data_IF_037012308583
#
_entry.id   IF_037012308583
#
_cell.length_a   1.000
_cell.length_b   1.000
_cell.length_c   1.000
_cell.angle_alpha   90.00
_cell.angle_beta   90.00
_cell.angle_gamma   90.00
#
_symmetry.space_group_name_H-M   'P 1'
#
loop_
_entity.id
_entity.type
_entity.pdbx_description
1 polymer ?
#
# COMPACT_ATOMS: atom_id res chain seq x y z
N UNK A 1 0.22 -3.87 -2.23
CA UNK A 1 -1.00 -4.22 -2.78
C UNK A 1 -1.38 -4.08 -4.02
N UNK A 2 -1.72 -3.15 -5.11
CA UNK A 2 -2.35 -2.57 -6.13
C UNK A 2 -1.22 -3.25 -7.23
N UNK A 3 0.12 -3.26 -6.95
CA UNK A 3 1.03 -4.26 -8.07
C UNK A 3 0.89 -5.29 -7.61
N UNK A 4 0.85 -5.66 -6.54
CA UNK A 4 0.75 -7.33 -6.46
C UNK A 4 -0.19 -7.80 -7.48
N UNK A 5 -1.44 -7.03 -7.04
CA UNK A 5 -2.97 -7.54 -7.68
C UNK A 5 -2.45 -7.47 -9.18
N UNK A 6 -2.15 -6.40 -9.68
CA UNK A 6 -2.04 -5.83 -11.48
C UNK A 6 -0.63 -7.61 -11.27
N UNK A 7 0.35 -7.67 -10.52
CA UNK A 7 0.90 -9.35 -11.51
C UNK A 7 0.07 -10.78 -11.19
N UNK A 8 -0.93 -10.71 -10.40
CA UNK A 8 -1.95 -11.59 -10.50
C UNK A 8 -2.67 -11.78 -11.42
N UNK A 9 -3.01 -10.83 -11.98
CA UNK A 9 -4.15 -10.53 -13.01
C UNK A 9 -3.42 -10.46 -14.35
N UNK A 10 -2.38 -10.01 -14.65
CA UNK A 10 -1.93 -9.90 -15.65
C UNK A 10 -0.49 -10.36 -15.61
N UNK A 11 0.56 -10.37 -15.27
CA UNK A 11 2.04 -10.67 -15.15
C UNK A 11 1.92 -11.93 -14.30
N UNK A 12 1.48 -13.13 -14.05
CA UNK A 12 0.93 -14.06 -13.22
C UNK A 12 2.76 -15.22 -13.88
N UNK A 13 3.10 -15.07 -14.34
CA UNK A 13 4.67 -15.51 -14.72
C UNK A 13 5.55 -14.82 -13.91
N UNK A 14 5.55 -13.92 -13.39
CA UNK A 14 6.17 -12.74 -12.58
C UNK A 14 5.95 -13.17 -10.67
N UNK A 15 4.88 -13.86 -10.45
CA UNK A 15 4.86 -14.06 -9.12
C UNK A 15 5.81 -14.52 -8.06
N UNK A 16 6.46 -15.44 -8.83
CA UNK A 16 7.84 -15.88 -8.04
C UNK A 16 9.37 -14.70 -7.77
N UNK A 17 8.80 -13.61 -8.50
CA UNK A 17 9.82 -12.38 -8.09
C UNK A 17 9.35 -11.54 -6.91
N UNK A 18 8.16 -11.42 -6.71
CA UNK A 18 7.29 -10.73 -5.28
C UNK A 18 8.53 -11.28 -4.39
N UNK A 19 8.68 -10.26 -3.68
CA UNK A 19 9.80 -10.36 -2.38
C UNK A 19 8.73 -11.24 -1.33
N UNK A 20 9.59 -12.80 -0.40
CA UNK A 20 8.48 -12.78 -0.25
C UNK A 20 8.31 -12.43 1.30
N UNK A 21 8.27 -11.09 1.79
CA UNK A 21 7.45 -9.96 2.74
C UNK A 21 6.42 -9.75 3.29
N UNK A 22 5.83 -9.38 4.34
CA UNK A 22 4.50 -9.10 4.48
C UNK A 22 4.96 -7.17 4.05
N UNK A 23 4.14 -6.76 3.83
CA UNK A 23 3.89 -5.52 3.34
C UNK A 23 4.36 -4.77 5.00
N UNK A 24 5.00 -3.60 4.80
CA UNK A 24 5.10 -2.91 5.96
C UNK A 24 3.94 -2.45 7.03
N UNK A 25 3.04 -2.16 6.48
CA UNK A 25 2.32 -1.88 7.15
C UNK A 25 1.42 -2.84 8.34
N UNK A 26 1.45 -4.24 7.80
CA UNK A 26 1.25 -5.72 8.39
C UNK A 26 2.40 -5.45 9.63
N UNK A 27 3.90 -5.56 9.23
CA UNK A 27 4.95 -5.65 9.90
C UNK A 27 4.85 -4.85 10.89
N UNK A 28 4.58 -3.49 10.76
CA UNK A 28 4.62 -2.52 12.10
C UNK A 28 2.95 -2.89 12.72
N UNK A 29 2.09 -3.35 12.22
CA UNK A 29 1.07 -3.63 12.96
C UNK A 29 0.81 -4.89 13.88
N UNK A 30 1.50 -5.71 13.88
CA UNK A 30 2.11 -6.91 14.59
C UNK A 30 3.00 -6.79 15.16
N UNK A 31 4.07 -5.71 15.71
CA UNK A 31 4.71 -5.26 16.56
C UNK A 31 4.18 -4.42 17.39
N UNK A 32 2.99 -3.61 16.86
CA UNK A 32 2.61 -2.55 18.19
C UNK A 32 1.52 -3.65 18.75
N UNK A 33 0.65 -4.83 18.04
CA UNK A 33 0.12 -5.74 18.92
C UNK A 33 0.67 -6.76 19.91
N UNK A 34 2.52 -7.15 19.37
CA UNK A 34 3.29 -8.11 20.19
C UNK A 34 3.43 -6.69 21.19
N UNK A 35 3.83 -5.45 21.02
CA UNK A 35 4.04 -4.47 22.07
C UNK A 35 2.97 -4.35 23.56
N UNK A 36 1.57 -4.22 23.09
CA UNK A 36 0.65 -4.21 23.93
C UNK A 36 0.34 -5.59 24.29
N UNK A 37 0.55 -6.43 23.98
CA UNK A 37 0.52 -8.02 24.49
C UNK A 37 1.39 -8.31 25.94
N UNK A 38 2.79 -7.81 25.60
CA UNK A 38 3.91 -7.98 26.71
C UNK A 38 3.42 -7.23 27.87
N UNK A 39 2.31 -6.16 27.56
CA UNK A 39 2.07 -5.16 28.15
C UNK A 39 0.52 -5.91 29.83
N UNK A 40 0.61 -6.95 28.33
CA UNK A 40 -0.88 -7.34 29.11
C UNK A 40 -2.09 -7.26 28.86
N UNK A 41 -2.23 -6.51 27.42
CA UNK A 41 -3.49 -6.55 26.74
C UNK A 41 -3.85 -7.72 26.25
N UNK A 42 -5.26 -7.62 26.06
CA UNK A 42 -5.69 -9.15 25.05
C UNK A 42 -6.23 -8.43 23.79
N UNK A 43 -6.16 -9.44 22.59
CA UNK A 43 -6.81 -9.10 21.50
C UNK A 43 -7.93 -8.31 20.80
N UNK A 44 -8.64 -8.54 22.30
CA UNK A 44 -10.05 -7.73 21.99
C UNK A 44 -9.92 -6.39 22.28
N UNK A 45 -8.66 -6.04 23.25
CA UNK A 45 -8.77 -4.75 23.50
C UNK A 45 -7.69 -4.02 22.85
N UNK A 46 -6.78 -4.35 21.95
CA UNK A 46 -6.36 -4.02 20.95
C UNK A 46 -6.50 -3.45 19.49
N UNK A 47 -6.70 -2.09 19.47
CA UNK A 47 -6.85 -1.24 17.88
C UNK A 47 -6.28 -0.53 17.12
N UNK A 48 -6.07 -1.47 15.82
CA UNK A 48 -4.50 -0.94 15.03
C UNK A 48 -5.66 0.07 13.99
N UNK A 49 -4.64 1.28 14.18
CA UNK A 49 -5.83 1.98 12.69
C UNK A 49 -4.79 2.41 12.14
N UNK A 50 -4.80 2.38 10.75
CA UNK A 50 -3.82 2.48 9.75
C UNK A 50 -4.18 3.74 9.05
N UNK A 51 -4.01 4.84 8.94
CA UNK A 51 -4.03 6.20 8.83
C UNK A 51 -3.24 6.08 6.99
N UNK A 52 -3.58 6.18 5.75
CA UNK A 52 -3.06 6.07 4.61
C UNK A 52 -4.02 6.53 3.10
N UNK A 53 -2.78 7.02 2.35
CA UNK A 53 -3.27 7.64 1.27
C UNK A 53 -3.59 6.74 0.40
N UNK A 54 -3.73 5.51 0.35
CA UNK A 54 -3.97 4.43 -0.63
C UNK A 54 -5.00 4.04 -0.95
N UNK A 55 -6.29 3.72 -1.51
CA UNK A 55 -7.44 3.01 -1.56
C UNK A 55 -6.68 1.33 -1.45
N UNK A 56 -5.99 1.17 -2.68
CA UNK A 56 -5.46 -0.20 -2.22
C UNK A 56 -5.34 -1.23 -1.42
N UNK A 57 -4.63 -0.41 0.03
CA UNK A 57 -4.33 -0.39 1.36
C UNK A 57 -5.51 -0.87 2.05
N UNK A 58 -6.76 0.05 1.70
CA UNK A 58 -7.53 -0.02 2.15
C UNK A 58 -8.47 -1.29 2.19
N UNK A 59 -8.25 -1.98 0.86
CA UNK A 59 -8.93 -3.08 0.20
C UNK A 59 -7.98 -4.05 0.81
N UNK A 60 -6.69 -4.37 0.95
CA UNK A 60 -5.90 -5.20 1.24
C UNK A 60 -6.05 -5.74 3.03
N UNK A 61 -6.26 -4.33 3.80
CA UNK A 61 -7.14 -4.86 4.86
C UNK A 61 -7.77 -5.75 5.24
N UNK A 62 -8.89 -5.40 3.94
CA UNK A 62 -10.10 -6.32 4.42
C UNK A 62 -9.97 -7.56 3.84
N UNK A 63 -8.93 -7.28 3.00
CA UNK A 63 -9.22 -8.72 1.66
C UNK A 63 -7.01 -9.05 1.72
N UNK A 64 -6.49 -9.62 2.66
CA UNK A 64 -5.05 -9.34 2.40
C UNK A 64 -4.90 -10.36 1.43
N UNK A 65 -3.45 -9.86 0.93
CA UNK A 65 -3.08 -10.67 -0.59
C UNK A 65 -2.32 -11.63 0.06
N UNK A 66 -1.48 -11.56 0.96
CA UNK A 66 -0.12 -12.17 1.54
C UNK A 66 0.35 -12.40 3.01
N UNK A 67 -1.10 -12.29 3.77
CA UNK A 67 -1.34 -12.73 5.05
C UNK A 67 -2.61 -13.34 5.20
N UNK A 68 -3.30 -14.43 5.93
CA UNK A 68 -4.42 -14.90 6.00
C UNK A 68 -5.31 -13.73 7.14
N UNK A 69 -4.97 -13.01 7.55
CA UNK A 69 -5.50 -12.41 8.55
C UNK A 69 -5.06 -10.45 8.73
N UNK A 70 -5.26 -9.78 8.25
CA UNK A 70 -4.62 -8.42 8.64
C UNK A 70 -4.69 -8.12 9.98
N UNK A 71 -3.08 -7.62 10.78
CA UNK A 71 -2.69 -7.34 12.08
C UNK A 71 -3.28 -6.05 12.38
N UNK A 72 -4.35 -5.15 10.91
CA UNK A 72 -4.86 -3.83 11.40
C UNK A 72 -6.31 -4.00 11.00
N UNK A 73 -6.78 -3.30 12.58
CA UNK A 73 -8.19 -3.51 12.41
C UNK A 73 -8.95 -2.63 11.88
N UNK A 74 -8.32 -1.49 10.76
CA UNK A 74 -9.24 -0.75 10.15
C UNK A 74 -8.18 0.44 9.61
N UNK A 75 -8.52 0.85 8.22
CA UNK A 75 -7.79 1.89 7.51
C UNK A 75 -8.38 3.10 7.45
N UNK A 76 -8.36 3.94 7.65
CA UNK A 76 -8.27 5.52 7.26
C UNK A 76 -7.70 6.28 6.24
N UNK A 77 -8.16 6.95 5.70
CA UNK A 77 -8.11 7.78 4.79
C UNK A 77 -7.55 9.31 5.24
N UNK A 78 -5.79 9.33 4.67
CA UNK A 78 -5.35 10.03 5.00
C UNK A 78 -5.80 11.77 5.32
N UNK A 79 -6.86 12.04 3.96
CA UNK A 79 -7.20 13.19 3.40
C UNK A 79 -8.64 13.45 4.37
N UNK A 80 -8.69 12.49 4.92
CA UNK A 80 -10.36 12.83 6.09
C UNK A 80 -9.64 13.14 7.47
N UNK A 81 -8.59 12.60 7.64
CA UNK A 81 -8.28 12.58 8.74
C UNK A 81 -7.55 14.45 9.11
N UNK A 82 -6.46 14.49 7.85
CA UNK A 82 -5.73 16.03 7.60
C UNK A 82 -7.14 16.85 7.40
N UNK A 83 -8.14 17.08 6.89
CA UNK A 83 -9.26 17.88 7.24
C UNK A 83 -10.16 17.95 8.54
N UNK A 84 -9.62 16.81 9.11
CA UNK A 84 -11.12 17.24 10.20
C UNK A 84 -9.74 17.84 11.34
N UNK A 85 -8.34 17.58 10.57
CA UNK A 85 -7.63 18.48 12.34
C UNK A 85 -7.30 19.71 11.65
N UNK A 86 -7.45 20.25 10.42
CA UNK A 86 -7.06 21.34 9.74
C UNK A 86 -7.75 22.58 10.91
N UNK A 87 -9.17 22.87 11.13
CA UNK A 87 -9.70 23.63 12.22
C UNK A 87 -8.74 23.65 13.85
N UNK A 88 -8.37 21.99 13.85
CA UNK A 88 -8.04 22.84 15.35
C UNK A 88 -6.54 22.71 15.42
N UNK A 89 -5.36 22.46 14.50
CA UNK A 89 -4.44 23.41 13.98
C UNK A 89 -4.75 24.99 14.29
N UNK A 90 -5.33 25.40 13.62
CA UNK A 90 -5.24 26.68 13.81
C UNK A 90 -5.39 27.51 15.79
N UNK A 91 -5.74 26.52 16.43
CA UNK A 91 -5.92 26.60 17.79
C UNK A 91 -4.92 26.34 19.20
N UNK A 92 -4.30 24.97 18.44
CA UNK A 92 -3.10 24.74 19.31
C UNK A 92 -2.19 25.90 19.14
N UNK A 93 -1.89 26.08 20.43
CA UNK A 93 -0.76 26.81 20.87
C UNK A 93 0.91 26.25 20.03
N UNK A 94 1.44 26.24 19.69
CA UNK A 94 3.19 26.13 19.04
C UNK A 94 4.17 25.28 20.75
N UNK A 95 3.71 25.69 21.75
CA UNK A 95 3.78 25.47 23.27
C UNK A 95 3.38 23.85 24.37
N UNK A 96 2.17 23.96 23.18
CA UNK A 96 1.42 22.40 23.75
C UNK A 96 1.73 21.38 22.74
N UNK A 97 2.36 21.17 22.10
CA UNK A 97 2.77 20.53 20.35
C UNK A 97 4.26 19.71 21.13
N UNK A 98 4.01 18.60 21.89
CA UNK A 98 4.49 17.53 21.73
C UNK A 98 5.03 16.87 20.44
N UNK A 99 6.68 16.71 20.29
CA UNK A 99 7.11 16.28 18.80
C UNK A 99 7.09 14.60 19.26
N UNK A 100 6.51 13.83 18.89
CA UNK A 100 6.19 12.64 18.46
C UNK A 100 6.99 12.17 17.67
N UNK A 101 7.95 12.05 17.63
CA UNK A 101 8.59 11.88 15.67
C UNK A 101 9.17 10.48 16.25
N UNK A 102 8.13 9.36 15.58
CA UNK A 102 8.63 7.92 15.68
C UNK A 102 9.38 7.52 14.26
N UNK A 103 9.92 8.31 13.54
CA UNK A 103 10.63 7.98 12.27
C UNK A 103 11.23 8.54 11.85
N UNK A 104 12.36 7.63 11.17
CA UNK A 104 13.86 8.36 10.93
C UNK A 104 13.78 9.04 9.12
N UNK A 105 14.58 9.91 8.79
CA UNK A 105 14.61 10.36 7.32
C UNK A 105 14.07 9.02 6.37
N UNK A 106 15.04 8.47 6.79
CA UNK A 106 14.62 6.83 5.67
C UNK A 106 13.47 6.64 5.73
N UNK A 107 13.00 6.28 6.93
CA UNK A 107 11.15 5.97 7.20
C UNK A 107 10.26 6.90 6.23
N UNK A 108 10.92 8.10 6.72
CA UNK A 108 10.00 9.19 5.79
C UNK A 108 10.32 9.21 4.43
N UNK A 109 11.01 8.97 4.01
CA UNK A 109 11.49 8.98 2.42
C UNK A 109 10.88 7.48 1.71
N UNK A 110 10.60 6.84 2.53
CA UNK A 110 9.35 5.51 1.91
C UNK A 110 8.17 5.63 1.24
N UNK A 111 7.68 7.12 1.79
CA UNK A 111 6.50 7.72 0.86
C UNK A 111 6.48 8.05 0.11
N UNK A 112 7.91 8.11 -0.83
CA UNK A 112 8.33 8.51 -2.19
C UNK A 112 8.88 7.77 -3.22
N UNK A 113 8.54 7.45 -4.44
CA UNK A 113 9.24 6.84 -5.18
C UNK A 113 10.63 6.95 -5.02
N UNK A 114 11.42 5.63 -4.96
CA UNK A 114 12.85 5.28 -4.68
C UNK A 114 13.31 5.37 -3.02
N UNK A 115 12.50 5.51 -2.65
CA UNK A 115 12.80 5.58 -1.09
C UNK A 115 12.82 4.25 -0.62
N UNK A 116 11.69 3.28 -1.28
CA UNK A 116 12.23 2.25 -0.58
C UNK A 116 13.85 1.47 -1.03
N UNK A 117 14.09 1.89 -1.93
CA UNK A 117 15.64 1.13 -2.69
C UNK A 117 16.56 1.71 -2.17
N UNK A 118 16.38 3.24 -2.34
CA UNK A 118 17.76 3.73 -1.15
C UNK A 118 18.27 2.86 0.31
N UNK A 119 17.29 2.93 0.66
CA UNK A 119 16.57 2.16 1.92
C UNK A 119 17.91 0.37 1.91
N UNK A 120 17.83 -0.01 0.33
CA UNK A 120 18.37 -1.45 0.90
C UNK A 120 19.45 -1.80 0.37
N UNK A 121 20.26 -0.45 -0.36
CA UNK A 121 22.02 0.25 -0.39
C UNK A 121 22.43 -1.27 -1.25
N UNK A 122 21.38 -1.74 -2.46
CA UNK A 122 21.65 -2.18 -3.81
C UNK A 122 22.37 -0.96 -4.34
N UNK A 123 23.10 -1.67 -5.68
CA UNK A 123 23.44 -0.74 -6.41
C UNK A 123 22.49 -0.62 -8.07
N UNK A 124 22.31 -1.69 -8.15
CA UNK A 124 21.21 -2.43 -9.23
C UNK A 124 19.51 -2.45 -8.96
N UNK A 125 19.16 -1.28 -8.98
CA UNK A 125 17.81 -0.75 -8.43
C UNK A 125 17.19 0.05 -9.47
N UNK A 126 15.87 -0.20 -9.60
CA UNK A 126 15.07 0.06 -10.37
C UNK A 126 13.70 0.73 -9.91
N UNK A 127 13.58 2.23 -10.07
CA UNK A 127 11.93 2.93 -9.06
C UNK A 127 11.33 3.30 -10.34
N UNK A 128 9.88 2.37 -10.32
CA UNK A 128 9.11 3.17 -11.56
C UNK A 128 7.82 3.64 -10.45
N UNK A 129 7.35 4.25 -11.24
CA UNK A 129 5.92 4.83 -10.48
C UNK A 129 4.92 5.49 -11.77
N UNK A 130 3.90 5.26 -11.90
CA UNK A 130 2.23 5.31 -12.46
C UNK A 130 2.13 4.15 -13.16
N UNK A 131 1.23 3.82 -13.23
CA UNK A 131 0.33 2.33 -14.04
C UNK A 131 0.82 1.75 -15.33
N UNK A 132 0.52 2.82 -15.98
CA UNK A 132 1.33 2.53 -17.18
C UNK A 132 2.97 1.98 -17.60
N UNK A 133 3.36 2.87 -17.03
CA UNK A 133 5.37 2.76 -17.16
C UNK A 133 5.43 1.75 -16.04
N UNK A 134 4.89 1.35 -14.95
CA UNK A 134 4.95 -0.48 -14.46
C UNK A 134 4.67 -1.50 -15.34
N UNK A 135 3.47 -1.33 -15.94
CA UNK A 135 2.93 -2.65 -17.14
C UNK A 135 4.39 -2.29 -18.05
N UNK A 136 4.88 -1.83 -18.54
CA UNK A 136 5.59 -1.45 -19.70
C UNK A 136 7.10 -1.95 -19.41
N UNK A 137 7.14 -1.85 -17.47
CA UNK A 137 8.86 -2.33 -17.05
C UNK A 137 7.96 -3.54 -16.69
N UNK A 138 7.17 -4.08 -16.33
CA UNK A 138 6.87 -5.70 -15.96
C UNK A 138 6.83 -6.33 -17.45
N UNK A 139 6.45 -5.88 -18.18
CA UNK A 139 6.35 -6.36 -19.74
C UNK A 139 7.63 -7.00 -20.23
N UNK A 140 8.51 -5.63 -19.46
CA UNK A 140 10.00 -5.72 -20.42
C UNK A 140 10.32 -6.85 -19.63
N UNK A 141 10.74 -6.93 -18.42
CA UNK A 141 10.63 -8.17 -16.96
C UNK A 141 10.58 -9.27 -18.19
N UNK A 142 9.00 -9.36 -17.58
CA UNK A 142 8.38 -10.51 -18.50
C UNK A 142 9.17 -11.65 -20.19
N UNK A 143 9.57 -10.47 -20.55
CA UNK A 143 10.28 -10.61 -22.05
C UNK A 143 11.75 -10.73 -21.57
N UNK A 144 11.71 -10.53 -20.95
CA UNK A 144 13.57 -10.86 -20.42
C UNK A 144 14.40 -9.34 -21.68
N UNK A 145 14.02 -8.27 -21.43
CA UNK A 145 14.49 -7.13 -22.12
C UNK A 145 15.54 -6.35 -20.58
N UNK A 146 15.03 -6.38 -19.11
CA UNK A 146 15.31 -5.68 -18.51
C UNK A 146 16.83 -7.40 -17.73
N UNK A 147 17.81 -6.82 -18.05
CA UNK A 147 18.94 -7.29 -17.61
C UNK A 147 19.58 -7.25 -16.39
N UNK A 148 20.26 -7.09 -15.48
CA UNK A 148 21.20 -6.59 -14.29
C UNK A 148 20.58 -5.65 -13.19
N UNK A 149 19.27 -6.00 -13.35
CA UNK A 149 18.49 -5.67 -11.65
C UNK A 149 17.84 -6.30 -10.88
N UNK A 150 18.96 -5.56 -9.75
CA UNK A 150 18.34 -6.95 -8.75
C UNK A 150 17.18 -6.11 -7.73
N UNK A 151 16.46 -5.62 -7.82
CA UNK A 151 15.58 -5.15 -7.28
C UNK A 151 14.29 -4.24 -8.22
N UNK A 152 13.26 -4.04 -7.97
CA UNK A 152 12.36 -2.98 -8.89
C UNK A 152 11.30 -2.13 -7.64
N UNK A 153 11.34 -1.07 -7.31
CA UNK A 153 10.14 -0.91 -6.49
C UNK A 153 9.29 -0.03 -7.50
N UNK A 154 8.26 -0.62 -7.48
CA UNK A 154 6.74 -0.56 -8.30
C UNK A 154 5.62 0.23 -7.45
N UNK A 155 5.68 1.38 -8.64
CA UNK A 155 4.24 2.07 -7.40
C UNK A 155 3.34 2.90 -8.89
N UNK A 156 1.82 2.45 -8.18
CA UNK A 156 0.72 2.32 -8.98
C UNK A 156 0.90 3.97 -9.15
N UNK A 157 0.58 4.83 -8.15
CA UNK A 157 0.84 6.02 -8.29
C UNK A 157 2.06 7.00 -8.27
N UNK A 158 1.76 7.59 -9.29
CA UNK A 158 2.98 8.98 -10.00
C UNK A 158 3.47 9.59 -8.45
N UNK A 159 4.77 9.65 -7.86
CA UNK A 159 5.30 9.99 -6.62
C UNK A 159 4.98 9.42 -5.65
N UNK A 160 4.72 7.97 -6.15
CA UNK A 160 4.77 6.69 -5.02
C UNK A 160 3.37 7.08 -3.94
N UNK A 161 3.53 6.76 -2.77
CA UNK A 161 2.35 6.97 -1.93
C UNK A 161 1.77 8.44 -1.39
N UNK A 162 2.78 9.93 -1.71
CA UNK A 162 2.38 11.03 -2.24
C UNK A 162 1.70 11.15 -3.21
N UNK A 163 1.09 10.46 -3.65
CA UNK A 163 0.26 10.67 -4.98
C UNK A 163 -0.68 9.54 -4.78
N UNK A 164 -0.98 9.25 -3.74
CA UNK A 164 -1.69 8.13 -3.45
C UNK A 164 -3.65 9.30 -3.90
N UNK A 165 -4.70 8.79 -3.76
CA UNK A 165 -5.55 8.69 -4.51
C UNK A 165 -6.49 9.31 -3.32
N UNK A 166 -5.69 9.34 -1.73
CA UNK A 166 -6.68 9.95 -0.23
C UNK A 166 -5.80 10.62 0.23
N UNK A 167 -4.84 11.22 -0.75
CA UNK A 167 -3.37 12.41 -1.03
C UNK A 167 -4.49 13.58 -0.32
N UNK A 168 -4.17 14.67 0.72
CA UNK A 168 -4.57 16.17 0.44
C UNK A 168 -4.20 16.74 -0.08
N UNK A 169 -3.35 16.28 -1.30
CA UNK A 169 -2.44 17.49 -1.98
C UNK A 169 -1.91 16.96 -2.73
N UNK A 170 -1.88 17.33 -4.00
CA UNK A 170 -1.06 16.67 -5.33
C UNK A 170 0.69 16.43 -5.09
N UNK A 171 0.98 14.97 -5.50
CA UNK A 171 2.27 14.54 -5.14
C UNK A 171 3.42 15.19 -5.04
N UNK A 172 3.72 16.54 -6.16
CA UNK A 172 4.99 17.41 -6.60
C UNK A 172 4.79 18.16 -5.15
N UNK A 173 4.01 18.87 -4.26
CA UNK A 173 4.01 19.92 -3.86
C UNK A 173 4.02 19.19 -2.62
N UNK A 174 3.17 17.77 -2.42
CA UNK A 174 4.09 17.34 -1.18
C UNK A 174 5.51 16.40 -0.60
N UNK A 175 5.98 16.29 -2.08
CA UNK A 175 7.18 15.95 -2.36
C UNK A 175 8.28 16.66 -1.63
N UNK A 176 8.16 18.12 -2.15
CA UNK A 176 8.70 19.18 -1.74
C UNK A 176 8.53 19.88 -0.29
N UNK A 177 7.55 19.59 0.30
CA UNK A 177 7.17 19.90 1.55
C UNK A 177 7.88 18.69 2.71
N UNK A 178 7.80 17.53 2.35
CA UNK A 178 8.85 16.38 2.82
C UNK A 178 10.13 16.30 2.69
N UNK A 179 10.85 17.02 1.33
CA UNK A 179 11.92 17.01 1.60
C UNK A 179 12.30 18.51 1.96
N UNK A 180 11.50 19.43 2.72
CA UNK A 180 11.78 20.83 3.36
C UNK A 180 12.02 19.44 4.88
N UNK A 181 10.71 18.73 5.36
CA UNK A 181 10.93 18.41 6.67
C UNK A 181 11.78 17.26 6.91
N UNK A 182 12.86 16.95 5.97
CA UNK A 182 13.53 15.78 6.10
C UNK A 182 15.03 16.77 6.21
N UNK A 183 15.57 17.81 5.78
CA UNK A 183 16.01 18.65 5.85
C UNK A 183 16.50 19.15 7.42
N UNK A 184 15.23 19.69 8.06
CA UNK A 184 15.06 20.12 9.41
C UNK A 184 15.41 19.22 9.91
N UNK A 185 16.29 17.77 10.15
CA UNK A 185 17.10 17.00 11.10
C UNK A 185 16.16 16.39 11.94
N UNK A 186 15.11 15.67 11.21
CA UNK A 186 14.64 14.43 12.65
C UNK A 186 15.69 14.06 13.12
N UNK A 187 16.11 14.18 14.60
CA UNK A 187 16.95 13.42 15.26
C UNK A 187 17.09 12.13 15.26
N UNK A 188 17.80 11.60 15.44
CA UNK A 188 17.65 9.69 15.44
C UNK A 188 17.74 9.17 16.51
N UNK A 189 17.31 10.34 17.88
CA UNK A 189 17.32 10.15 19.66
C UNK A 189 16.24 9.32 19.86
N UNK A 190 15.20 8.95 19.03
CA UNK A 190 14.13 8.18 19.42
C UNK A 190 14.70 6.78 19.60
N UNK A 191 14.54 6.18 20.69
CA UNK A 191 14.08 5.06 21.01
C UNK A 191 12.43 4.58 20.94
N UNK A 192 12.93 3.47 19.70
CA UNK A 192 11.40 3.18 19.31
C UNK A 192 10.95 2.40 20.78
N UNK A 193 10.04 2.80 20.62
CA UNK A 193 9.02 1.91 21.62
C UNK A 193 9.02 0.22 21.19
N UNK A 194 9.03 0.16 20.15
CA UNK A 194 8.94 -1.66 19.16
C UNK A 194 10.37 -1.75 19.32
N UNK A 195 11.64 -0.90 20.18
CA UNK A 195 13.04 -2.07 19.38
C UNK A 195 13.36 -3.26 20.44
N UNK A 196 13.47 -4.26 20.19
CA UNK A 196 13.75 -5.51 20.79
C UNK A 196 12.38 -6.14 20.64
N UNK A 197 11.15 -6.31 19.51
CA UNK A 197 10.00 -6.50 19.11
C UNK A 197 10.44 -7.12 18.00
N UNK A 198 10.67 -8.60 17.91
CA UNK A 198 11.09 -9.47 16.78
C UNK A 198 9.44 -9.54 16.19
N UNK A 199 9.37 -10.18 15.26
CA UNK A 199 8.13 -10.38 14.29
C UNK A 199 8.53 -11.14 12.94
N UNK A 200 7.45 -12.37 12.72
CA UNK A 200 8.09 -13.22 11.40
C UNK A 200 7.76 -12.08 10.46
N UNK A 201 8.64 -11.70 9.26
CA UNK A 201 7.97 -10.10 8.20
C UNK A 201 7.86 -11.58 6.91
N UNK A 202 7.76 -12.53 6.95
CA UNK A 202 7.93 -13.78 5.55
C UNK A 202 6.20 -13.27 5.61
N UNK A 203 5.93 -13.76 4.30
CA UNK A 203 4.55 -14.25 4.11
C UNK A 203 3.94 -15.20 4.31
N UNK A 204 2.73 -15.30 4.91
CA UNK A 204 1.75 -16.50 5.10
C UNK A 204 1.19 -17.12 4.11
N UNK A 205 0.79 -16.17 3.28
CA UNK A 205 -0.03 -16.50 1.92
C UNK A 205 0.56 -16.71 0.54
N UNK A 206 0.78 -17.75 0.04
CA UNK A 206 1.11 -17.67 -1.15
C UNK A 206 0.64 -16.66 -2.22
N UNK A 207 0.74 -16.30 -2.59
CA UNK A 207 0.02 -15.17 -3.96
C UNK A 207 0.04 -15.86 -4.94
N UNK A 208 -1.26 -16.21 -5.80
CA UNK A 208 -1.49 -16.63 -6.92
C UNK A 208 -2.32 -16.15 -7.95
N UNK A 209 -2.26 -17.02 -9.20
CA UNK A 209 -2.82 -16.11 -10.37
C UNK A 209 -4.08 -16.03 -10.21
N UNK A 210 -4.67 -14.47 -10.45
CA UNK A 210 -6.05 -14.81 -10.27
C UNK A 210 -7.01 -14.80 -11.26
N UNK A 211 -8.11 -15.71 -11.02
CA UNK A 211 -8.95 -15.97 -11.65
C UNK A 211 -9.70 -15.41 -12.54
N UNK A 212 -9.65 -14.75 -13.61
CA UNK A 212 -10.10 -13.48 -14.19
C UNK A 212 -11.32 -13.71 -14.68
N UNK A 213 -11.82 -15.00 -15.22
CA UNK A 213 -12.67 -14.73 -16.12
C UNK A 213 -14.05 -15.98 -15.25
N UNK A 214 -13.62 -16.85 -14.31
CA UNK A 214 -14.68 -17.42 -13.05
C UNK A 214 -15.99 -16.58 -12.10
N UNK A 215 -16.58 -16.61 -12.95
CA UNK A 215 -17.49 -15.90 -12.01
C UNK A 215 -18.74 -16.84 -10.99
N UNK A 216 -19.12 -17.85 -11.83
CA UNK A 216 -19.71 -18.47 -10.37
C UNK A 216 -19.57 -20.01 -11.23
N UNK A 217 -19.86 -21.29 -10.53
CA UNK A 217 -20.33 -22.34 -11.15
C UNK A 217 -21.30 -22.70 -11.88
N UNK A 218 -22.43 -21.90 -11.25
CA UNK A 218 -23.65 -21.89 -11.72
C UNK A 218 -24.05 -20.93 -12.86
N UNK A 219 -24.48 -21.40 -14.43
CA UNK A 219 -24.58 -20.37 -15.23
C UNK A 219 -25.19 -19.15 -15.29
N UNK A 220 -26.32 -19.71 -14.76
CA UNK A 220 -27.52 -18.58 -14.33
C UNK A 220 -27.26 -17.69 -13.49
N UNK A 221 -26.19 -17.54 -12.04
CA UNK A 221 -25.47 -17.26 -11.09
C UNK A 221 -24.50 -16.43 -11.97
N UNK A 222 -23.70 -16.63 -13.43
CA UNK A 222 -22.62 -16.36 -13.71
C UNK A 222 -22.82 -15.57 -14.40
N UNK A 223 -24.31 -15.59 -15.42
CA UNK A 223 -24.87 -14.65 -16.10
C UNK A 223 -25.37 -13.60 -15.14
N UNK A 224 -25.89 -13.56 -14.29
CA UNK A 224 -26.30 -12.30 -13.37
C UNK A 224 -25.12 -11.32 -12.92
N UNK A 225 -23.85 -12.29 -12.61
CA UNK A 225 -23.00 -11.56 -11.75
C UNK A 225 -22.38 -10.49 -13.25
N UNK A 226 -22.42 -11.52 -14.20
CA UNK A 226 -21.82 -10.55 -15.34
C UNK A 226 -22.78 -9.33 -15.86
N UNK A 227 -24.33 -9.28 -15.84
CA UNK A 227 -24.62 -8.37 -15.92
C UNK A 227 -24.47 -7.15 -14.87
N UNK A 228 -24.26 -7.57 -13.75
CA UNK A 228 -24.06 -6.20 -12.49
C UNK A 228 -22.90 -6.03 -12.85
N UNK A 229 -21.73 -6.62 -13.15
CA UNK A 229 -20.49 -6.38 -13.62
C UNK A 229 -20.42 -5.21 -14.45
N UNK A 230 -20.90 -5.25 -15.82
CA UNK A 230 -21.14 -4.90 -16.67
C UNK A 230 -21.98 -3.45 -16.59
N UNK A 231 -22.83 -3.57 -15.50
CA UNK A 231 -23.49 -2.21 -14.55
C UNK A 231 -22.67 -1.51 -14.13
N UNK A 232 -21.83 -1.83 -13.46
CA UNK A 232 -21.20 -1.60 -12.58
C UNK A 232 -19.59 -0.62 -13.25
N UNK A 233 -19.62 -1.64 -14.47
CA UNK A 233 -18.17 -0.55 -14.92
C UNK A 233 -18.76 -0.07 -15.80
N UNK A 234 -20.34 0.69 -15.90
CA UNK A 234 -20.44 1.90 -17.19
C UNK A 234 -20.41 2.32 -16.36
N UNK A 235 -20.64 2.58 -15.05
CA UNK A 235 -20.64 3.96 -13.93
C UNK A 235 -19.02 4.26 -13.38
N UNK A 236 -18.18 3.59 -13.82
CA UNK A 236 -16.71 3.43 -13.33
C UNK A 236 -16.25 4.89 -14.27
N UNK A 237 -14.96 5.51 -14.42
CA UNK A 237 -14.38 6.08 -15.16
C UNK A 237 -13.73 5.94 -16.13
N UNK A 238 -13.51 3.93 -16.28
CA UNK A 238 -12.91 3.31 -17.43
C UNK A 238 -11.43 4.26 -17.93
N UNK A 239 -10.74 4.52 -16.56
CA UNK A 239 -9.59 5.27 -16.86
C UNK A 239 -8.14 4.02 -16.28
N UNK A 240 -8.74 3.02 -16.17
CA UNK A 240 -7.73 2.03 -15.59
C UNK A 240 -6.52 2.59 -14.77
N UNK A 241 -6.55 3.38 -13.57
CA UNK A 241 -5.66 4.32 -13.50
C UNK A 241 -4.83 3.17 -12.18
N UNK A 242 -5.62 1.57 -12.06
CA UNK A 242 -5.03 1.29 -10.63
C UNK A 242 -5.08 2.20 -9.06
N UNK A 243 -5.78 2.91 -9.24
CA UNK A 243 -5.59 3.92 -7.48
C UNK A 243 -6.58 2.89 -6.80
N UNK A 244 -7.54 2.19 -7.03
CA UNK A 244 -8.36 1.32 -6.12
C UNK A 244 -7.92 0.36 -5.34
N UNK A 245 -6.57 -0.03 -6.15
CA UNK A 245 -6.16 -1.29 -6.16
C UNK A 245 -6.06 -2.58 -7.40
N UNK A 246 -7.15 -2.71 -7.59
CA UNK A 246 -7.81 -3.19 -9.10
C UNK A 246 -6.22 -2.53 -10.43
N UNK A 247 -6.31 -3.46 -11.01
CA UNK A 247 -5.40 -3.42 -12.41
C UNK A 247 -6.32 -2.54 -13.37
N UNK A 248 -7.47 -2.64 -13.68
CA UNK A 248 -8.62 -1.96 -14.41
C UNK A 248 -9.75 -2.11 -13.56
N UNK A 249 -10.57 -1.02 -14.26
CA UNK A 249 -11.64 -0.50 -13.77
C UNK A 249 -12.92 -1.60 -14.43
N UNK A 250 -12.14 -2.70 -15.24
CA UNK A 250 -13.27 -3.80 -15.45
C UNK A 250 -12.76 -4.56 -14.08
N UNK A 251 -11.77 -5.23 -13.90
CA UNK A 251 -11.66 -5.82 -12.76
C UNK A 251 -12.10 -5.37 -11.42
N UNK A 252 -11.91 -4.41 -11.35
CA UNK A 252 -12.69 -3.45 -10.24
C UNK A 252 -14.09 -3.91 -9.81
N UNK A 253 -14.77 -3.72 -11.07
CA UNK A 253 -16.19 -3.90 -11.43
C UNK A 253 -16.13 -5.98 -11.18
N UNK A 254 -15.73 -6.42 -11.65
CA UNK A 254 -15.20 -7.98 -11.42
C UNK A 254 -15.44 -8.61 -9.90
N UNK A 255 -14.39 -7.48 -9.14
CA UNK A 255 -13.80 -7.89 -7.89
C UNK A 255 -14.93 -7.75 -6.50
N UNK A 256 -16.12 -6.73 -6.94
CA UNK A 256 -17.17 -5.72 -6.49
C UNK A 256 -18.36 -7.49 -6.53
N UNK A 257 -18.32 -7.74 -7.80
CA UNK A 257 -19.60 -9.00 -7.75
C UNK A 257 -18.94 -10.04 -7.31
N UNK A 258 -17.96 -10.61 -7.23
CA UNK A 258 -17.41 -11.75 -6.54
C UNK A 258 -17.25 -11.95 -4.81
N UNK A 259 -17.18 -10.91 -4.04
CA UNK A 259 -17.50 -10.62 -3.06
C UNK A 259 -15.83 -10.00 -2.14
#
# INVERSE_FOLDING_TARGET
>A
PAIVRLIQVRFPSLIDNLIPIIPPMEAIARMAREYFYRQGYKDEEIGIFFITPCAAKVTDVHKPQMVDKSAVTSAVALNEVYFRLLPVLKTVKEEEIEVLQMATNQGVSWARIGGESEGLLLQDVMAVDGIENVIEVLDSLENGRIKRVEFIEANACIGGCLGGPLAPENPFNAKARMQKVMRSNLSPQLRHILDGIDINCYVQKQVEPAKVLHLDEDMAKALEKMRQRDALYQNLPQIDCGSCGAPSCEAFAQDVVQG
#
